data_IF_994770167834
#
_entry.id   IF_994770167834
#
_cell.length_a   1.000
_cell.length_b   1.000
_cell.length_c   1.000
_cell.angle_alpha   90.00
_cell.angle_beta   90.00
_cell.angle_gamma   90.00
#
_symmetry.space_group_name_H-M   'P 1'
#
loop_
_entity.id
_entity.type
_entity.pdbx_description
1 polymer ?
#
# COMPACT_ATOMS: atom_id res chain seq x y z
N UNK A 1 16.50 6.34 12.65
CA UNK A 1 15.86 5.00 11.53
C UNK A 1 15.10 5.58 10.57
N UNK A 2 14.97 5.12 8.76
CA UNK A 2 13.91 5.71 7.92
C UNK A 2 13.57 4.30 7.55
N UNK A 3 12.21 4.73 7.06
CA UNK A 3 11.67 3.35 6.65
C UNK A 3 11.01 3.82 5.75
N UNK A 4 10.83 3.40 4.40
CA UNK A 4 9.87 3.80 3.12
C UNK A 4 8.54 2.75 2.88
N UNK A 5 7.50 2.68 2.65
CA UNK A 5 6.50 2.20 2.38
C UNK A 5 6.16 2.74 1.28
N UNK A 6 4.94 2.13 0.53
CA UNK A 6 4.16 2.21 -0.93
C UNK A 6 2.71 2.07 -0.61
N UNK A 7 2.00 3.17 -1.12
CA UNK A 7 0.49 2.79 -1.56
C UNK A 7 0.67 2.85 -2.95
N UNK A 8 -0.42 1.99 -2.99
CA UNK A 8 -1.19 2.08 -4.25
C UNK A 8 -2.49 2.43 -4.28
N UNK A 9 -3.82 3.39 -4.55
CA UNK A 9 -4.78 3.64 -4.54
C UNK A 9 -5.47 3.02 -6.03
N UNK A 10 -6.48 1.77 -5.48
CA UNK A 10 -7.28 1.34 -6.11
C UNK A 10 -8.47 1.64 -6.37
N UNK A 11 -9.09 1.21 -7.64
CA UNK A 11 -10.95 1.06 -7.47
C UNK A 11 -11.49 -0.51 -7.51
N UNK A 12 -12.45 -0.35 -6.85
CA UNK A 12 -12.98 -1.21 -6.64
C UNK A 12 -14.53 -1.92 -7.31
N UNK A 13 -14.44 -2.82 -8.30
CA UNK A 13 -15.41 -3.04 -8.93
C UNK A 13 -16.46 -3.00 -8.32
N UNK A 14 -17.78 -2.61 -9.17
CA UNK A 14 -19.07 -2.11 -8.28
C UNK A 14 -19.38 -1.12 -7.26
N UNK A 15 -17.83 -0.78 -6.99
CA UNK A 15 -17.98 0.65 -5.53
C UNK A 15 -17.59 2.00 -6.16
N UNK A 16 -18.26 2.59 -5.42
CA UNK A 16 -17.68 4.21 -5.71
C UNK A 16 -16.65 4.26 -4.48
N UNK A 17 -16.14 3.66 -4.32
CA UNK A 17 -14.69 4.03 -3.02
C UNK A 17 -13.61 3.38 -3.59
N UNK A 18 -12.56 4.11 -3.52
CA UNK A 18 -11.05 3.79 -3.84
C UNK A 18 -10.59 3.07 -2.40
N UNK A 19 -9.84 2.43 -2.63
CA UNK A 19 -9.00 1.58 -1.53
C UNK A 19 -7.56 2.16 -1.37
N UNK A 20 -6.64 1.70 -0.43
CA UNK A 20 -5.25 2.15 -0.59
C UNK A 20 -4.37 0.46 -0.27
N UNK A 21 -3.75 0.04 -0.92
CA UNK A 21 -3.60 -1.27 -0.59
C UNK A 21 -1.80 -0.61 -0.38
N UNK A 22 -1.11 -1.39 0.56
CA UNK A 22 -0.14 -0.86 1.39
C UNK A 22 1.17 -1.73 0.83
N UNK A 23 2.78 -1.60 0.96
CA UNK A 23 3.56 -2.75 0.48
C UNK A 23 4.51 -2.04 0.91
N UNK A 24 5.76 -2.76 1.41
CA UNK A 24 7.17 -2.47 2.15
C UNK A 24 8.28 -2.58 1.22
N UNK A 25 8.05 -2.93 -0.28
CA UNK A 25 8.67 -3.27 -1.20
C UNK A 25 8.48 -2.23 -2.18
N UNK A 26 9.10 -1.58 -3.29
CA UNK A 26 8.44 -0.95 -4.58
C UNK A 26 8.25 -2.02 -5.19
N UNK A 27 8.82 -2.82 -5.40
CA UNK A 27 8.66 -4.11 -6.47
C UNK A 27 7.22 -4.53 -6.17
N UNK A 28 6.97 -4.66 -5.13
CA UNK A 28 5.58 -5.19 -4.47
C UNK A 28 4.22 -4.39 -4.85
N UNK A 29 4.55 -3.40 -5.02
CA UNK A 29 3.52 -2.10 -5.19
C UNK A 29 3.90 -2.11 -6.40
N UNK A 30 5.08 -1.85 -7.08
CA UNK A 30 4.85 -1.81 -8.58
C UNK A 30 4.10 -2.57 -9.65
N UNK A 31 4.22 -4.07 -9.10
CA UNK A 31 3.43 -4.97 -9.88
C UNK A 31 1.75 -4.92 -9.43
N UNK A 32 1.62 -4.53 -8.60
CA UNK A 32 0.59 -4.23 -7.75
C UNK A 32 -0.27 -3.18 -8.67
N UNK A 33 0.06 -2.09 -8.76
CA UNK A 33 0.26 -0.94 -9.72
C UNK A 33 -0.22 -1.32 -10.74
N UNK A 34 0.43 -2.29 -11.58
CA UNK A 34 0.62 -2.59 -13.38
C UNK A 34 -0.53 -3.08 -13.79
N UNK A 35 -1.70 -3.53 -12.59
CA UNK A 35 -3.62 -3.55 -13.26
C UNK A 35 -3.85 -2.34 -13.52
N UNK A 36 -4.71 -2.63 -13.95
CA UNK A 36 -6.20 -1.53 -14.76
C UNK A 36 -6.87 -0.79 -13.57
N UNK A 37 -7.40 0.22 -13.62
CA UNK A 37 -7.78 0.99 -12.53
C UNK A 37 -6.99 1.39 -11.13
N UNK A 38 -5.76 1.25 -11.23
CA UNK A 38 -4.90 1.42 -9.79
C UNK A 38 -4.10 2.38 -9.83
N UNK A 39 -3.92 3.31 -9.17
CA UNK A 39 -2.35 4.65 -9.46
C UNK A 39 -0.89 4.05 -9.47
N UNK A 40 -0.30 5.02 -10.09
CA UNK A 40 1.27 4.53 -9.52
C UNK A 40 1.42 4.82 -8.20
N UNK A 41 2.52 3.89 -7.60
CA UNK A 41 2.32 3.95 -6.14
C UNK A 41 3.05 5.09 -5.34
N UNK A 42 2.65 5.43 -4.30
CA UNK A 42 3.35 7.06 -3.58
C UNK A 42 3.80 6.62 -2.89
N UNK A 43 5.65 7.24 -2.20
CA UNK A 43 6.67 6.69 -1.56
C UNK A 43 5.52 7.16 -0.37
N UNK A 44 6.33 7.34 0.64
CA UNK A 44 6.47 7.37 2.10
C UNK A 44 7.41 6.95 3.27
N UNK A 45 8.08 7.93 3.68
CA UNK A 45 8.90 7.48 4.35
C UNK A 45 9.15 8.27 5.44
N UNK A 46 9.09 7.14 6.55
CA UNK A 46 8.91 7.67 8.23
C UNK A 46 10.36 7.41 9.02
N UNK A 47 10.69 8.32 9.81
CA UNK A 47 11.44 7.94 10.91
C UNK A 47 11.66 7.72 12.31
N UNK A 48 9.44 8.07 12.63
CA UNK A 48 9.43 8.03 14.36
C UNK A 48 8.70 6.25 13.81
N UNK A 49 9.20 5.86 15.23
CA UNK A 49 8.66 4.64 15.78
C UNK A 49 7.44 4.11 15.51
N UNK A 50 6.37 5.41 15.81
CA UNK A 50 4.85 4.87 16.04
C UNK A 50 4.08 5.07 14.57
N UNK A 51 4.86 5.83 13.64
CA UNK A 51 4.49 6.27 12.21
C UNK A 51 4.89 5.18 11.11
N UNK A 52 6.18 4.29 11.41
CA UNK A 52 6.26 3.12 10.87
C UNK A 52 5.59 2.04 11.89
N UNK A 53 5.19 2.02 12.60
CA UNK A 53 4.37 0.80 13.44
C UNK A 53 3.37 0.74 12.53
N UNK A 54 2.52 2.10 12.50
CA UNK A 54 1.24 2.04 11.71
C UNK A 54 1.16 1.71 10.19
N UNK A 55 2.05 1.89 9.71
CA UNK A 55 2.58 1.67 8.15
C UNK A 55 2.56 0.37 7.84
N UNK A 56 3.35 -0.49 9.15
CA UNK A 56 3.61 -1.62 9.06
C UNK A 56 2.66 -2.97 8.99
N UNK A 57 1.47 -2.13 9.95
CA UNK A 57 -0.16 -2.44 10.52
C UNK A 57 -0.74 -2.05 9.08
N UNK A 58 -0.86 -1.45 8.45
CA UNK A 58 -1.46 -0.98 6.92
C UNK A 58 -1.08 -2.19 6.48
N UNK A 59 0.44 -2.90 5.85
CA UNK A 59 0.78 -3.52 4.91
C UNK A 59 0.28 -4.94 5.45
N UNK A 60 0.31 -5.10 6.54
CA UNK A 60 -0.25 -6.54 7.07
C UNK A 60 -1.80 -7.10 6.51
N UNK A 61 -2.46 -5.63 6.81
CA UNK A 61 -4.03 -5.33 6.53
C UNK A 61 -4.00 -5.66 5.12
N UNK A 62 -3.24 -5.00 4.39
CA UNK A 62 -3.45 -5.08 2.79
C UNK A 62 -3.22 -6.34 2.57
N UNK A 63 -1.94 -7.56 3.43
CA UNK A 63 -1.54 -8.77 2.47
C UNK A 63 -2.79 -9.80 3.21
N UNK A 64 -3.55 -9.46 4.30
CA UNK A 64 -4.37 -10.59 4.48
C UNK A 64 -5.56 -9.97 3.67
N UNK A 65 -6.38 -9.27 3.21
CA UNK A 65 -7.51 -8.47 2.28
C UNK A 65 -7.37 -9.09 0.93
N UNK A 66 -5.67 -9.53 0.47
CA UNK A 66 -5.51 -9.87 -0.66
C UNK A 66 -4.94 -11.47 -0.97
N UNK A 67 -4.82 -11.85 0.11
CA UNK A 67 -4.79 -13.46 0.56
C UNK A 67 -5.81 -14.14 0.91
N UNK A 68 -6.99 -13.32 1.55
CA UNK A 68 -8.26 -13.67 1.75
C UNK A 68 -9.18 -13.21 0.89
#
# INVERSE_FOLDING_TARGET
>A
MKKTFYSVTYAVWGSSFCREAWFDSKSAADDFAAHDFRDAPVAHTYSKADSIRAAEDRVAATAAELIG
#
